data_IF_978472004992
#
_entry.id   IF_978472004992
#
_cell.length_a   1.000
_cell.length_b   1.000
_cell.length_c   1.000
_cell.angle_alpha   90.00
_cell.angle_beta   90.00
_cell.angle_gamma   90.00
#
_symmetry.space_group_name_H-M   'P 1'
#
loop_
_entity.id
_entity.type
_entity.pdbx_description
1 polymer ?
#
# COMPACT_ATOMS: atom_id res chain seq x y z
N UNK A 1 14.99 0.30 54.09
CA UNK A 1 14.51 1.48 53.18
C UNK A 1 14.36 0.27 51.90
N UNK A 2 13.36 0.22 51.28
CA UNK A 2 13.00 -0.33 49.70
C UNK A 2 11.85 0.18 48.99
N UNK A 3 12.48 0.82 47.83
CA UNK A 3 11.33 1.47 47.49
C UNK A 3 10.98 0.25 46.28
N UNK A 4 9.80 -0.10 46.10
CA UNK A 4 9.21 -0.93 44.88
C UNK A 4 8.71 -0.42 44.07
N UNK A 5 9.32 -0.69 42.82
CA UNK A 5 9.13 0.21 41.71
C UNK A 5 7.63 -0.23 41.09
N UNK A 6 6.68 0.71 40.78
CA UNK A 6 5.59 -0.04 40.43
C UNK A 6 6.04 0.18 38.58
N UNK A 7 5.93 -1.31 38.57
CA UNK A 7 5.73 -1.86 36.65
C UNK A 7 4.44 -1.10 36.38
N UNK A 8 4.57 -0.25 35.67
CA UNK A 8 3.55 0.34 34.73
C UNK A 8 3.44 -0.13 33.53
N UNK A 9 2.10 -0.83 33.92
CA UNK A 9 1.48 -2.23 32.27
C UNK A 9 1.27 -0.71 31.37
N UNK A 10 2.31 -1.06 30.51
CA UNK A 10 1.75 -0.60 29.48
C UNK A 10 0.13 -1.10 28.73
N UNK A 11 -1.11 -0.50 29.25
CA UNK A 11 -2.05 -0.58 28.50
C UNK A 11 -2.14 0.17 26.83
N UNK A 12 -2.09 -0.87 25.70
CA UNK A 12 -1.79 -0.03 24.28
C UNK A 12 -3.64 0.30 24.54
N UNK A 13 -3.77 1.80 24.77
CA UNK A 13 -4.96 2.90 24.43
C UNK A 13 -5.96 2.07 23.83
N UNK A 14 -7.15 1.57 24.66
CA UNK A 14 -8.43 0.81 24.04
C UNK A 14 -9.18 2.08 23.84
N UNK A 15 -9.13 2.42 22.71
CA UNK A 15 -9.83 3.00 21.60
C UNK A 15 -11.35 2.65 22.16
N UNK A 16 -12.55 4.00 22.88
CA UNK A 16 -13.45 3.46 23.45
C UNK A 16 -14.69 2.61 22.42
N UNK A 17 -14.80 1.75 22.81
CA UNK A 17 -15.64 0.37 22.26
C UNK A 17 -17.44 1.21 21.64
N UNK A 18 -17.39 2.18 22.07
CA UNK A 18 -18.67 2.86 21.26
C UNK A 18 -18.52 3.55 19.86
N UNK A 19 -17.80 3.20 19.33
CA UNK A 19 -17.66 3.98 17.68
C UNK A 19 -17.06 3.12 16.88
N UNK A 20 -17.14 1.30 17.33
CA UNK A 20 -16.49 -0.14 16.54
C UNK A 20 -17.58 -0.62 16.15
N UNK A 21 -17.56 -0.89 14.86
CA UNK A 21 -18.60 -2.05 14.13
C UNK A 21 -17.72 -3.25 13.79
N UNK A 22 -18.08 -4.33 14.02
CA UNK A 22 -17.26 -5.91 13.90
C UNK A 22 -18.17 -6.15 12.57
N UNK A 23 -17.92 -7.09 11.63
CA UNK A 23 -18.55 -8.16 10.44
C UNK A 23 -17.74 -9.21 10.89
N UNK A 24 -18.25 -10.20 10.87
CA UNK A 24 -17.68 -11.49 10.46
C UNK A 24 -17.81 -11.75 9.44
N UNK A 25 -16.99 -12.73 8.28
CA UNK A 25 -17.04 -12.81 6.81
C UNK A 25 -17.16 -14.40 7.22
N UNK A 26 -17.67 -15.31 6.26
CA UNK A 26 -17.83 -16.60 5.96
C UNK A 26 -16.40 -16.93 6.21
N UNK A 27 -15.35 -16.82 5.70
CA UNK A 27 -14.17 -17.01 4.93
C UNK A 27 -12.86 -16.75 6.50
N UNK A 28 -13.54 -16.45 7.54
CA UNK A 28 -12.81 -16.52 8.92
C UNK A 28 -12.30 -14.98 8.88
N UNK A 29 -12.31 -14.28 8.04
CA UNK A 29 -11.87 -12.59 7.99
C UNK A 29 -12.93 -11.99 8.88
N UNK A 30 -12.43 -10.63 9.20
CA UNK A 30 -12.93 -9.52 9.80
C UNK A 30 -12.74 -8.53 9.54
N UNK A 31 -14.22 -7.79 9.24
CA UNK A 31 -13.93 -5.78 8.83
C UNK A 31 -14.15 -5.59 10.20
N UNK A 32 -13.54 -4.59 10.54
CA UNK A 32 -13.52 -3.94 11.25
C UNK A 32 -13.48 -2.10 11.06
N UNK A 33 -14.85 -1.09 11.36
CA UNK A 33 -15.40 0.09 10.75
C UNK A 33 -14.96 0.77 12.46
N UNK A 34 -14.29 1.86 12.81
CA UNK A 34 -13.98 2.22 13.54
C UNK A 34 -13.99 4.18 13.16
N UNK A 35 -14.78 5.18 14.08
CA UNK A 35 -14.85 5.99 13.82
C UNK A 35 -14.27 6.75 15.34
N UNK A 36 -13.04 7.32 15.36
CA UNK A 36 -12.78 8.29 16.71
C UNK A 36 -12.36 9.52 16.21
N UNK A 37 -12.19 10.20 16.99
CA UNK A 37 -11.38 11.58 17.30
C UNK A 37 -11.17 12.17 16.07
N UNK A 38 -11.76 11.98 14.93
CA UNK A 38 -12.13 12.71 13.65
C UNK A 38 -10.81 11.82 12.50
N UNK A 39 -10.62 10.68 12.93
CA UNK A 39 -9.70 9.16 12.08
C UNK A 39 -11.46 8.34 11.91
N UNK A 40 -11.73 8.33 10.38
CA UNK A 40 -12.42 7.03 10.52
C UNK A 40 -11.20 6.17 9.76
N UNK A 41 -11.30 4.38 10.12
CA UNK A 41 -10.80 3.42 10.09
C UNK A 41 -11.42 2.53 9.48
N UNK A 42 -10.95 1.63 8.49
CA UNK A 42 -11.66 0.59 8.11
C UNK A 42 -10.31 -0.46 7.86
N UNK A 43 -10.72 -1.77 8.60
CA UNK A 43 -9.19 -2.60 8.26
C UNK A 43 -10.36 -4.12 8.12
N UNK A 44 -9.88 -4.69 7.31
CA UNK A 44 -9.86 -6.16 7.11
C UNK A 44 -8.92 -7.23 7.51
N UNK A 45 -8.98 -7.85 8.46
CA UNK A 45 -7.77 -8.45 9.42
C UNK A 45 -8.28 -10.11 8.81
N UNK A 46 -7.16 -10.68 8.64
CA UNK A 46 -7.08 -12.38 8.01
C UNK A 46 -7.84 -13.52 9.01
N UNK A 47 -7.95 -14.18 8.87
CA UNK A 47 -8.04 -15.58 9.99
C UNK A 47 -7.44 -15.56 11.09
N UNK A 48 -5.88 -14.95 11.08
CA UNK A 48 -5.11 -15.43 11.82
C UNK A 48 -4.82 -13.67 12.88
N UNK A 49 -5.76 -12.94 12.29
CA UNK A 49 -5.44 -11.56 12.92
C UNK A 49 -4.87 -10.68 12.78
N UNK A 50 -4.19 -10.67 11.42
CA UNK A 50 -3.20 -9.98 10.94
C UNK A 50 -3.97 -8.84 9.72
N UNK A 51 -3.74 -7.73 9.46
CA UNK A 51 -3.92 -6.63 8.87
C UNK A 51 -4.21 -6.58 7.42
N UNK A 52 -4.72 -7.38 6.47
CA UNK A 52 -4.92 -7.70 5.57
C UNK A 52 -4.96 -6.25 4.45
N UNK A 53 -5.69 -5.56 4.65
CA UNK A 53 -6.06 -4.27 4.12
C UNK A 53 -6.34 -2.86 5.28
N UNK A 54 -6.26 -1.74 5.40
CA UNK A 54 -6.64 -0.69 5.85
C UNK A 54 -6.83 0.36 5.10
N UNK A 55 -7.87 1.78 5.22
CA UNK A 55 -8.43 2.55 4.66
C UNK A 55 -8.41 3.71 5.99
N UNK A 56 -7.58 4.53 6.16
CA UNK A 56 -7.14 5.85 7.05
C UNK A 56 -7.88 6.78 6.31
N UNK A 57 -8.82 7.52 6.82
CA UNK A 57 -9.29 9.02 6.72
C UNK A 57 -8.43 10.15 7.41
N UNK A 58 -7.84 10.87 6.65
CA UNK A 58 -6.58 12.09 7.54
C UNK A 58 -7.23 12.73 6.79
N UNK A 59 -6.86 14.34 7.53
CA UNK A 59 -6.40 15.32 6.99
C UNK A 59 -6.59 15.78 5.83
N UNK A 60 -5.28 15.22 5.38
CA UNK A 60 -5.03 15.98 4.09
C UNK A 60 -5.31 14.27 2.91
N UNK A 61 -6.39 13.72 3.37
CA UNK A 61 -7.02 12.43 2.29
C UNK A 61 -7.07 11.24 2.57
N UNK A 62 -7.12 10.38 2.09
CA UNK A 62 -8.00 8.87 2.75
C UNK A 62 -6.16 8.49 2.28
N UNK A 63 -5.85 7.27 3.29
CA UNK A 63 -4.41 6.24 3.46
C UNK A 63 -5.09 5.30 2.72
N UNK A 64 -4.83 4.24 2.00
CA UNK A 64 -5.13 3.11 1.44
C UNK A 64 -3.53 2.27 1.49
N UNK A 65 -3.42 0.58 2.67
CA UNK A 65 -2.81 0.30 2.75
C UNK A 65 -2.79 -1.32 2.43
N UNK A 66 -2.21 -1.66 1.72
CA UNK A 66 -2.46 -3.55 1.42
C UNK A 66 -1.31 -3.93 2.29
N UNK A 67 -1.53 -4.89 2.84
CA UNK A 67 -0.28 -5.91 3.39
C UNK A 67 -1.08 -7.40 2.75
N UNK A 68 -0.10 -8.04 2.34
CA UNK A 68 -0.27 -9.69 2.22
C UNK A 68 0.41 -10.21 1.08
N UNK A 69 -0.26 -11.70 0.70
CA UNK A 69 0.75 -12.31 -0.11
C UNK A 69 0.69 -11.85 -1.91
N UNK A 70 -0.33 -11.07 -2.01
CA UNK A 70 -0.61 -10.99 -3.28
C UNK A 70 -0.95 -9.50 -3.27
N UNK A 71 -1.21 -8.89 -4.31
CA UNK A 71 -1.94 -7.84 -4.80
C UNK A 71 -1.88 -7.70 -6.26
N UNK A 72 -3.36 -7.70 -6.93
CA UNK A 72 -3.34 -7.72 -8.22
C UNK A 72 -4.70 -6.38 -8.77
N UNK A 73 -4.39 -5.79 -9.55
CA UNK A 73 -5.29 -4.62 -10.06
C UNK A 73 -5.77 -4.89 -11.74
N UNK A 74 -6.39 -5.51 -11.65
CA UNK A 74 -7.04 -5.70 -13.48
C UNK A 74 -8.02 -4.26 -13.48
N UNK A 75 -8.39 -4.04 -14.89
CA UNK A 75 -8.82 -2.81 -15.35
C UNK A 75 -9.09 -3.59 -16.94
N UNK A 76 -10.62 -3.69 -17.20
CA UNK A 76 -10.61 -4.03 -18.59
C UNK A 76 -10.68 -2.76 -19.72
N UNK A 77 -10.46 -1.41 -19.17
CA UNK A 77 -10.30 -0.08 -19.97
C UNK A 77 -9.28 0.40 -19.74
N UNK A 78 -8.79 0.91 -18.52
CA UNK A 78 -7.95 2.23 -18.13
C UNK A 78 -7.84 2.00 -16.96
N UNK A 79 -6.05 2.27 -16.42
CA UNK A 79 -5.89 2.48 -15.19
C UNK A 79 -4.86 3.30 -15.08
N UNK A 80 -5.54 4.49 -14.28
CA UNK A 80 -4.29 5.59 -14.58
C UNK A 80 -3.66 6.18 -12.62
N UNK A 81 -2.52 6.45 -12.47
CA UNK A 81 -1.83 6.93 -11.79
C UNK A 81 -1.73 8.15 -11.95
N UNK A 82 -2.30 8.81 -10.73
CA UNK A 82 -1.82 10.57 -11.02
C UNK A 82 -1.46 11.00 -9.35
N UNK A 83 0.04 11.61 -9.89
CA UNK A 83 0.46 11.81 -8.08
C UNK A 83 1.42 12.96 -8.56
N UNK A 84 2.02 13.56 -7.33
CA UNK A 84 3.08 14.67 -7.20
C UNK A 84 4.09 13.56 -7.41
N UNK A 85 4.39 12.20 -6.24
CA UNK A 85 5.56 11.34 -6.88
C UNK A 85 4.78 9.59 -6.77
N UNK A 86 5.36 9.01 -7.91
CA UNK A 86 5.03 7.78 -7.99
C UNK A 86 6.35 6.67 -7.57
N UNK A 87 6.23 6.13 -7.01
CA UNK A 87 7.47 5.33 -6.15
C UNK A 87 7.37 4.10 -6.49
N UNK A 88 7.64 2.70 -7.37
CA UNK A 88 7.91 1.48 -8.06
C UNK A 88 9.56 0.61 -7.50
N UNK A 89 8.62 -0.27 -6.57
CA UNK A 89 9.58 -0.94 -6.06
C UNK A 89 9.68 -2.65 -6.34
N UNK A 90 10.26 -3.30 -6.52
CA UNK A 90 10.43 -4.54 -6.30
C UNK A 90 11.41 -5.13 -6.01
N UNK A 91 11.99 -6.44 -5.17
CA UNK A 91 12.86 -6.82 -4.57
C UNK A 91 13.38 -7.82 -5.64
N UNK A 92 12.34 -8.78 -6.28
CA UNK A 92 13.40 -9.70 -7.33
C UNK A 92 12.71 -9.28 -8.73
N UNK A 93 11.80 -8.44 -9.22
CA UNK A 93 11.79 -8.53 -10.63
C UNK A 93 10.41 -7.19 -10.60
N UNK A 94 10.88 -6.36 -11.10
CA UNK A 94 9.25 -5.59 -12.10
C UNK A 94 9.51 -5.78 -13.45
N UNK A 95 7.97 -6.01 -13.85
CA UNK A 95 8.13 -6.08 -15.33
C UNK A 95 6.88 -4.96 -15.89
N UNK A 96 7.34 -4.19 -17.06
CA UNK A 96 6.34 -3.51 -17.77
C UNK A 96 5.99 -4.10 -19.36
N UNK A 97 5.15 -4.16 -19.53
CA UNK A 97 4.78 -4.70 -20.96
C UNK A 97 3.69 -3.92 -21.37
N UNK A 98 3.81 -4.02 -22.54
CA UNK A 98 2.43 -3.26 -23.45
C UNK A 98 2.53 -4.92 -24.96
N UNK A 99 1.22 -4.87 -25.73
CA UNK A 99 1.13 -5.31 -26.44
C UNK A 99 1.10 -4.69 -27.77
N UNK A 100 0.66 -3.24 -27.35
CA UNK A 100 0.81 -2.09 -28.21
C UNK A 100 2.18 -1.20 -28.12
N UNK A 101 1.89 0.06 -28.37
CA UNK A 101 3.01 0.96 -27.43
C UNK A 101 3.34 1.19 -26.24
N UNK A 102 4.79 1.52 -26.00
CA UNK A 102 5.57 2.01 -24.74
C UNK A 102 5.82 3.49 -24.80
N UNK A 103 4.89 4.40 -24.08
CA UNK A 103 5.46 5.56 -24.16
C UNK A 103 6.19 6.45 -22.78
N UNK A 104 7.27 6.29 -22.73
CA UNK A 104 8.02 6.92 -21.50
C UNK A 104 8.96 8.37 -21.88
N UNK A 105 7.50 9.23 -21.30
CA UNK A 105 8.06 11.10 -21.28
C UNK A 105 8.58 11.64 -20.41
N UNK A 106 9.62 12.34 -20.16
CA UNK A 106 10.07 12.90 -19.11
C UNK A 106 10.82 14.60 -19.64
N UNK A 107 9.98 15.56 -18.99
CA UNK A 107 10.45 16.99 -19.15
C UNK A 107 11.97 17.32 -19.20
N UNK A 108 12.46 16.41 -18.08
CA UNK A 108 13.50 16.97 -17.69
C UNK A 108 14.56 15.73 -18.04
N UNK A 109 15.14 14.88 -16.65
CA UNK A 109 16.10 14.22 -17.14
C UNK A 109 15.09 12.56 -16.76
N UNK A 110 15.94 11.56 -17.43
CA UNK A 110 15.67 10.52 -17.79
C UNK A 110 16.97 9.67 -17.36
N UNK A 111 17.19 8.15 -15.88
CA UNK A 111 18.06 7.84 -15.75
C UNK A 111 17.93 6.27 -15.70
N UNK A 112 18.19 5.67 -16.68
CA UNK A 112 18.45 4.29 -16.81
C UNK A 112 19.84 3.52 -15.98
N UNK A 113 20.07 2.62 -15.12
CA UNK A 113 21.03 1.79 -14.37
C UNK A 113 20.76 0.76 -14.48
N UNK A 114 21.99 -0.14 -14.68
CA UNK A 114 21.90 -1.61 -14.02
C UNK A 114 23.23 -1.71 -13.87
N UNK A 115 23.80 -2.91 -13.02
CA UNK A 115 24.86 -3.62 -12.20
C UNK A 115 25.57 -4.43 -13.43
N UNK A 116 24.43 -5.06 -14.30
CA UNK A 116 24.61 -5.82 -15.52
C UNK A 116 24.46 -5.12 -16.65
N UNK A 117 23.90 -6.10 -17.63
CA UNK A 117 23.38 -5.27 -18.95
C UNK A 117 22.06 -4.85 -19.01
N UNK A 118 22.35 -3.20 -20.18
CA UNK A 118 21.27 -2.97 -20.64
C UNK A 118 21.23 -3.16 -21.95
N UNK A 119 19.60 -3.70 -22.39
CA UNK A 119 19.65 -3.97 -23.55
C UNK A 119 18.21 -2.89 -24.64
N UNK A 120 18.80 -2.62 -25.38
CA UNK A 120 17.87 -1.89 -26.38
C UNK A 120 17.69 -2.56 -27.88
N UNK A 121 16.56 -3.29 -28.12
CA UNK A 121 16.06 -4.24 -29.13
C UNK A 121 15.78 -3.17 -30.00
N UNK A 122 15.74 -2.81 -31.61
CA UNK A 122 14.56 -1.83 -32.14
C UNK A 122 14.65 -2.56 -33.46
N UNK A 123 14.04 -2.42 -34.40
CA UNK A 123 14.62 -2.02 -36.15
C UNK A 123 15.37 -0.11 -36.24
N UNK A 124 15.22 0.17 -35.68
CA UNK A 124 15.62 1.62 -35.41
C UNK A 124 15.91 2.13 -34.39
N UNK A 125 16.58 2.87 -33.98
CA UNK A 125 16.72 3.49 -32.16
C UNK A 125 17.65 4.64 -32.69
N UNK A 126 16.85 5.79 -32.57
CA UNK A 126 17.86 6.83 -32.29
C UNK A 126 18.07 7.70 -31.43
N UNK A 127 19.32 7.92 -31.38
CA UNK A 127 20.24 8.18 -30.06
C UNK A 127 20.84 9.92 -30.92
N UNK A 128 20.82 11.05 -30.12
CA UNK A 128 20.55 12.17 -30.27
C UNK A 128 21.53 12.65 -29.34
#
# INVERSE_FOLDING_TARGET
MSQKADVIKFNPAGIPPEKEKRLQLDSGRQIVVSSADREELIQIFDPEGEISVSLRMTDAGPVFTVQGARLEIKSTESLSLEAKKINIHAQEEAAIKSEGGLEIDSAAKTDIRSDGDIRLEGKIIHLN
#
